data_IF_996045528661
#
_entry.id   IF_996045528661
#
_cell.length_a   1.000
_cell.length_b   1.000
_cell.length_c   1.000
_cell.angle_alpha   90.00
_cell.angle_beta   90.00
_cell.angle_gamma   90.00
#
_symmetry.space_group_name_H-M   'P 1'
#
loop_
_entity.id
_entity.type
_entity.pdbx_description
1 polymer ?
#
# COMPACT_ATOMS: atom_id res chain seq x y z
N UNK A 1 54.97 40.86 52.47
CA UNK A 1 54.10 40.54 51.23
C UNK A 1 53.63 39.62 50.70
N UNK A 2 52.34 38.63 50.73
CA UNK A 2 52.09 37.60 50.81
C UNK A 2 51.08 37.97 49.62
N UNK A 3 51.30 37.56 47.75
CA UNK A 3 50.46 37.25 46.45
C UNK A 3 50.07 36.12 46.82
N UNK A 4 48.67 36.57 46.69
CA UNK A 4 47.14 35.66 46.37
C UNK A 4 47.13 35.66 45.01
N UNK A 5 47.24 34.33 44.26
CA UNK A 5 47.34 33.52 43.07
C UNK A 5 45.90 33.43 43.26
N UNK A 6 45.14 34.36 42.73
CA UNK A 6 43.98 33.19 42.20
C UNK A 6 43.46 32.36 41.02
N UNK A 7 43.68 31.59 40.94
CA UNK A 7 42.99 30.78 40.23
C UNK A 7 41.34 30.81 39.50
N UNK A 8 41.15 31.07 38.48
CA UNK A 8 39.97 31.27 38.30
C UNK A 8 39.39 29.84 37.41
N UNK A 9 39.14 29.10 37.89
CA UNK A 9 38.41 27.52 37.36
C UNK A 9 37.37 27.79 35.89
N UNK A 10 37.51 28.21 35.01
CA UNK A 10 36.71 27.91 34.28
C UNK A 10 36.25 26.40 33.90
N UNK A 11 34.72 26.36 34.60
CA UNK A 11 34.19 25.74 34.10
C UNK A 11 33.18 25.02 33.11
N UNK A 12 33.62 24.54 32.02
CA UNK A 12 33.13 24.91 30.46
C UNK A 12 32.22 23.56 30.86
N UNK A 13 30.62 24.20 30.50
CA UNK A 13 29.62 23.34 30.35
C UNK A 13 29.68 22.40 29.19
N UNK A 14 29.81 21.24 29.21
CA UNK A 14 29.83 19.87 27.92
C UNK A 14 28.27 19.97 27.35
N UNK A 15 27.78 20.91 26.79
CA UNK A 15 26.61 20.86 26.02
C UNK A 15 26.88 19.39 25.28
N UNK A 16 26.95 18.20 26.49
CA UNK A 16 26.53 16.56 25.70
C UNK A 16 25.30 16.59 24.57
N UNK A 17 25.40 17.24 23.45
CA UNK A 17 24.31 17.04 22.64
C UNK A 17 23.80 15.36 22.37
N UNK A 18 22.82 14.74 23.16
CA UNK A 18 22.61 13.79 22.96
C UNK A 18 22.02 13.82 21.38
N UNK A 19 22.54 12.91 20.68
CA UNK A 19 22.44 12.79 19.33
C UNK A 19 21.01 11.84 19.57
N UNK A 20 20.18 11.88 18.90
CA UNK A 20 18.66 11.03 18.92
C UNK A 20 19.17 10.13 18.05
N UNK A 21 18.67 8.74 18.63
CA UNK A 21 18.78 7.41 17.87
C UNK A 21 17.89 7.61 17.10
N UNK A 22 18.92 7.45 15.42
CA UNK A 22 17.68 7.07 14.77
C UNK A 22 17.10 6.13 14.72
N UNK A 23 15.80 6.60 14.38
CA UNK A 23 14.65 5.38 14.82
C UNK A 23 14.63 4.26 14.16
N UNK A 24 14.42 2.71 14.30
CA UNK A 24 14.53 1.57 13.83
C UNK A 24 13.67 1.26 12.98
N UNK A 25 13.91 0.83 11.63
CA UNK A 25 13.06 0.32 10.59
C UNK A 25 11.77 -0.03 11.14
N UNK A 26 11.98 -0.91 12.77
CA UNK A 26 10.71 -1.45 13.37
C UNK A 26 9.71 -0.16 13.83
N UNK A 27 10.33 1.08 14.27
CA UNK A 27 10.08 2.29 14.80
C UNK A 27 9.26 2.93 13.61
N UNK A 28 9.61 3.02 12.44
CA UNK A 28 9.29 3.76 11.08
C UNK A 28 8.62 3.42 10.52
N UNK A 29 8.07 1.75 10.33
CA UNK A 29 7.08 1.32 9.58
C UNK A 29 5.42 1.26 9.63
N UNK A 30 5.38 1.52 11.68
CA UNK A 30 3.52 1.88 11.45
C UNK A 30 3.27 3.24 11.30
N UNK A 31 2.22 3.52 10.23
CA UNK A 31 2.07 4.81 9.61
C UNK A 31 0.49 4.63 8.71
N UNK A 32 0.22 5.30 8.40
CA UNK A 32 -0.60 5.38 7.11
C UNK A 32 0.37 5.65 5.67
N UNK A 33 -0.31 4.80 4.47
CA UNK A 33 0.27 5.18 3.51
C UNK A 33 -0.62 5.06 2.46
N UNK A 34 0.30 5.91 1.25
CA UNK A 34 -0.40 5.95 0.38
C UNK A 34 -0.31 5.49 -1.13
N UNK A 35 -0.83 4.98 -1.62
CA UNK A 35 -0.47 4.27 -3.21
C UNK A 35 -0.17 5.29 -4.22
N UNK A 36 0.69 5.23 -4.41
CA UNK A 36 1.10 6.55 -5.55
C UNK A 36 1.34 5.64 -7.10
N UNK A 37 1.65 4.25 -7.16
CA UNK A 37 2.19 3.62 -8.17
C UNK A 37 1.71 2.11 -8.28
N UNK A 38 0.88 1.68 -9.06
CA UNK A 38 0.59 0.43 -9.10
C UNK A 38 0.29 -0.13 -10.81
N UNK A 39 1.57 -1.21 -10.58
CA UNK A 39 1.98 -2.02 -12.08
C UNK A 39 1.86 -3.15 -12.25
N UNK A 40 1.66 -3.67 -12.96
CA UNK A 40 1.68 -5.37 -13.14
C UNK A 40 3.02 -5.48 -14.35
N UNK A 41 3.16 -7.28 -14.20
CA UNK A 41 4.06 -7.76 -14.87
C UNK A 41 3.16 -8.07 -16.80
N UNK A 42 1.85 -8.74 -16.41
CA UNK A 42 1.13 -8.44 -17.70
C UNK A 42 0.02 -6.83 -18.37
N UNK A 43 -0.03 -6.62 -19.14
CA UNK A 43 -0.85 -5.60 -19.52
C UNK A 43 -2.13 -6.20 -19.38
N UNK A 44 -3.31 -5.24 -18.99
CA UNK A 44 -4.64 -5.55 -18.73
C UNK A 44 -5.27 -4.67 -19.44
N UNK A 45 -6.20 -4.82 -19.89
CA UNK A 45 -7.61 -3.94 -20.09
C UNK A 45 -8.68 -3.94 -18.66
N UNK A 46 -8.56 -2.82 -17.63
CA UNK A 46 -9.51 -2.78 -16.75
C UNK A 46 -10.68 -1.98 -16.62
N UNK A 47 -10.35 -0.99 -17.66
CA UNK A 47 -11.33 0.19 -17.60
C UNK A 47 -12.08 -0.07 -18.78
N UNK A 48 -12.14 -1.35 -20.04
CA UNK A 48 -12.74 -1.65 -21.00
C UNK A 48 -12.87 -0.27 -22.12
N UNK A 49 -11.60 0.60 -22.11
CA UNK A 49 -11.33 1.36 -23.02
C UNK A 49 -10.49 1.07 -23.98
N UNK A 50 -10.15 -0.33 -24.28
CA UNK A 50 -9.83 -1.42 -25.34
C UNK A 50 -8.60 -1.05 -25.51
N UNK A 51 -7.14 -0.61 -24.43
CA UNK A 51 -6.39 -0.63 -24.54
C UNK A 51 -5.49 -0.87 -23.45
N UNK A 52 -4.67 -1.88 -23.67
CA UNK A 52 -4.16 -2.74 -22.20
C UNK A 52 -2.87 -1.71 -21.95
N UNK A 53 -2.83 -1.75 -20.52
CA UNK A 53 -1.91 -0.85 -19.83
C UNK A 53 -0.91 -1.98 -18.82
N UNK A 54 0.49 -2.22 -18.78
CA UNK A 54 0.71 -2.55 -17.35
C UNK A 54 0.91 -1.15 -16.01
N UNK A 55 0.43 -0.30 -16.52
CA UNK A 55 0.15 0.74 -15.59
C UNK A 55 -1.47 0.72 -14.78
N UNK A 56 -1.55 -0.07 -13.86
CA UNK A 56 -3.07 -0.24 -13.08
C UNK A 56 -3.78 0.44 -12.23
N UNK A 57 -3.01 1.50 -12.46
CA UNK A 57 -3.42 2.54 -11.50
C UNK A 57 -4.29 3.97 -12.59
N UNK A 58 -3.73 4.04 -13.76
CA UNK A 58 -4.09 4.95 -14.37
C UNK A 58 -5.90 3.67 -14.91
N UNK A 59 -5.41 2.51 -15.03
CA UNK A 59 -6.59 1.70 -15.49
C UNK A 59 -7.81 1.53 -14.12
N UNK A 60 -7.33 1.78 -12.79
CA UNK A 60 -8.29 1.54 -11.77
C UNK A 60 -9.21 2.83 -11.55
N UNK A 61 -7.90 4.11 -11.73
CA UNK A 61 -8.59 5.53 -11.94
C UNK A 61 -9.42 6.39 -12.63
N UNK A 62 -9.15 5.31 -13.88
CA UNK A 62 -9.66 5.95 -15.43
C UNK A 62 -11.70 5.30 -15.18
N UNK A 63 -12.22 6.30 -16.10
CA UNK A 63 -13.93 5.80 -16.53
C UNK A 63 -13.68 4.27 -17.08
N UNK A 64 -15.07 3.62 -16.68
CA UNK A 64 -15.13 2.79 -17.09
C UNK A 64 -15.73 3.26 -18.28
N UNK A 65 -15.98 2.39 -19.26
CA UNK A 65 -16.51 2.70 -20.70
C UNK A 65 -17.54 1.54 -20.89
N UNK A 66 -18.76 1.68 -21.47
CA UNK A 66 -19.33 0.88 -22.19
C UNK A 66 -18.84 0.04 -23.66
N UNK A 67 -19.06 -0.86 -24.14
CA UNK A 67 -18.76 -0.92 -25.74
C UNK A 67 -19.04 0.13 -26.57
N UNK A 68 -20.07 0.70 -26.26
CA UNK A 68 -20.61 2.06 -27.22
C UNK A 68 -19.92 3.35 -26.58
N UNK A 69 -19.05 3.39 -25.76
CA UNK A 69 -18.02 4.62 -25.57
C UNK A 69 -18.89 5.13 -24.20
N UNK A 70 -19.86 4.68 -23.75
CA UNK A 70 -20.50 5.94 -22.25
C UNK A 70 -20.35 5.22 -21.50
N UNK A 71 -19.91 6.39 -20.69
CA UNK A 71 -19.44 6.25 -19.11
C UNK A 71 -20.43 5.58 -18.49
N UNK A 72 -19.96 4.72 -17.77
CA UNK A 72 -21.06 3.88 -16.68
C UNK A 72 -20.58 4.05 -15.03
N UNK A 73 -19.88 4.25 -14.78
CA UNK A 73 -18.78 3.86 -13.20
C UNK A 73 -17.96 5.13 -13.42
N UNK A 74 -17.49 5.61 -12.39
CA UNK A 74 -16.41 6.66 -11.86
C UNK A 74 -15.93 5.87 -10.37
N UNK A 75 -15.07 4.89 -10.74
CA UNK A 75 -13.77 4.59 -9.35
C UNK A 75 -12.75 5.64 -8.99
N UNK A 76 -13.21 6.40 -7.67
CA UNK A 76 -12.31 7.94 -7.68
C UNK A 76 -11.10 6.72 -6.50
N UNK A 77 -10.00 6.07 -7.08
CA UNK A 77 -9.44 5.12 -6.40
C UNK A 77 -8.29 5.98 -5.10
N UNK A 78 -8.14 7.22 -5.84
CA UNK A 78 -7.44 8.98 -4.86
C UNK A 78 -8.35 8.93 -3.59
N UNK A 79 -9.42 8.90 -3.56
CA UNK A 79 -10.35 9.53 -2.74
C UNK A 79 -11.14 8.29 -2.05
N UNK A 80 -10.83 7.12 -1.91
CA UNK A 80 -11.27 5.96 -1.26
C UNK A 80 -10.60 5.60 -0.68
N UNK A 81 -9.57 4.31 -1.38
CA UNK A 81 -8.40 3.16 -1.32
C UNK A 81 -7.12 3.61 -1.56
N UNK A 82 -6.30 4.51 -1.93
CA UNK A 82 -5.39 4.39 -1.87
C UNK A 82 -4.25 4.36 -0.81
N UNK A 83 -5.20 4.34 0.78
CA UNK A 83 -4.50 4.61 1.67
C UNK A 83 -4.59 2.78 2.34
N UNK A 84 -3.08 2.40 2.96
CA UNK A 84 -3.69 1.32 3.95
C UNK A 84 -2.59 2.16 5.28
N UNK A 85 -3.46 1.10 6.38
CA UNK A 85 -2.56 1.78 7.57
C UNK A 85 -2.11 0.26 7.97
N UNK A 86 -1.22 0.86 9.03
CA UNK A 86 -0.06 -0.51 9.64
C UNK A 86 0.10 0.00 10.66
N UNK A 87 -0.50 -0.56 11.49
CA UNK A 87 -0.65 -0.82 13.21
C UNK A 87 0.59 -1.68 13.96
N UNK A 88 1.00 -0.81 15.22
CA UNK A 88 -0.05 -0.23 16.24
C UNK A 88 1.00 1.32 15.69
N UNK A 89 -0.42 2.31 15.80
CA UNK A 89 -0.07 3.72 15.35
C UNK A 89 0.58 4.00 16.99
N UNK A 90 1.33 5.30 17.09
CA UNK A 90 2.42 5.29 18.23
C UNK A 90 1.58 5.89 19.58
N UNK A 91 0.24 5.48 19.54
CA UNK A 91 -0.53 5.91 20.75
C UNK A 91 -0.99 4.39 20.87
N UNK A 92 -0.85 3.28 20.53
CA UNK A 92 -1.58 2.07 20.64
C UNK A 92 -0.53 0.66 21.07
N UNK A 93 0.00 1.14 21.90
CA UNK A 93 0.89 -0.08 22.13
C UNK A 93 0.34 -1.23 22.50
N UNK A 94 -1.00 -1.72 22.69
CA UNK A 94 -1.69 -2.81 22.81
C UNK A 94 -2.26 -3.69 22.22
N UNK A 95 -2.48 -3.01 20.75
CA UNK A 95 -2.82 -3.83 19.08
C UNK A 95 -1.55 -4.20 18.66
N UNK A 96 -2.45 -5.51 18.10
CA UNK A 96 -0.95 -6.46 17.61
C UNK A 96 -1.03 -5.63 16.48
N UNK A 97 -0.03 -6.18 15.91
CA UNK A 97 1.15 -5.83 14.75
C UNK A 97 -0.05 -6.40 13.28
N UNK A 98 -0.36 -5.46 12.79
CA UNK A 98 -1.54 -5.77 11.92
C UNK A 98 -1.68 -4.70 10.39
N UNK A 99 -1.87 -4.81 9.56
CA UNK A 99 -2.00 -4.04 8.20
C UNK A 99 -3.48 -4.07 7.79
N UNK A 100 -4.27 -2.68 8.17
CA UNK A 100 -5.11 -2.55 6.92
C UNK A 100 -5.21 -2.98 6.14
N UNK A 101 -5.10 -4.05 4.75
CA UNK A 101 -4.66 -3.90 3.20
C UNK A 101 -5.62 -3.68 2.75
N UNK A 102 -6.29 -2.76 1.68
CA UNK A 102 -7.31 -2.80 0.92
C UNK A 102 -6.80 -2.23 -0.59
N UNK A 103 -6.87 -2.78 -1.45
CA UNK A 103 -6.91 -3.29 -3.21
C UNK A 103 -8.20 -3.35 -3.43
N UNK A 104 -9.01 -2.67 -4.69
CA UNK A 104 -10.46 -2.70 -5.39
C UNK A 104 -10.20 -3.63 -6.22
N UNK A 105 -11.13 -4.47 -5.81
CA UNK A 105 -11.84 -5.89 -6.56
C UNK A 105 -12.79 -5.25 -7.65
N UNK A 106 -12.46 -5.83 -8.72
CA UNK A 106 -13.66 -6.09 -9.81
C UNK A 106 -14.62 -6.83 -9.53
N UNK A 107 -16.01 -6.09 -10.00
CA UNK A 107 -16.93 -7.13 -9.73
C UNK A 107 -17.54 -6.79 -10.93
N UNK A 108 -17.67 -7.88 -12.20
CA UNK A 108 -18.37 -7.90 -13.40
C UNK A 108 -19.64 -8.83 -12.98
N UNK A 109 -20.69 -7.92 -13.45
CA UNK A 109 -22.10 -8.11 -14.01
C UNK A 109 -22.76 -8.67 -15.08
N UNK A 110 -22.71 -9.90 -15.67
CA UNK A 110 -23.60 -9.74 -16.95
C UNK A 110 -24.77 -9.66 -17.06
N UNK A 111 -25.33 -8.60 -17.80
CA UNK A 111 -26.58 -8.43 -17.94
C UNK A 111 -27.32 -9.53 -19.01
N UNK A 112 -28.66 -9.42 -18.98
CA UNK A 112 -29.19 -10.63 -19.66
C UNK A 112 -28.90 -11.14 -20.92
N UNK A 113 -28.51 -10.62 -21.37
CA UNK A 113 -27.91 -11.00 -23.46
C UNK A 113 -26.53 -11.00 -23.65
N UNK A 114 -25.61 -11.21 -22.87
CA UNK A 114 -24.46 -11.32 -22.64
C UNK A 114 -23.83 -10.27 -23.40
N UNK A 115 -24.25 -9.07 -23.33
CA UNK A 115 -23.64 -8.20 -24.53
C UNK A 115 -23.30 -6.66 -23.92
N UNK A 116 -23.70 -6.73 -22.58
CA UNK A 116 -23.41 -5.54 -22.00
C UNK A 116 -23.01 -5.68 -20.24
N UNK A 117 -21.61 -5.38 -19.83
CA UNK A 117 -21.11 -5.74 -18.75
C UNK A 117 -21.40 -4.70 -17.50
N UNK A 118 -22.24 -4.45 -16.11
CA UNK A 118 -21.88 -3.87 -15.68
C UNK A 118 -20.23 -4.10 -14.32
N UNK A 119 -19.55 -2.77 -14.62
CA UNK A 119 -18.78 -3.19 -13.76
C UNK A 119 -18.12 -2.10 -12.77
N UNK A 120 -18.44 -2.75 -11.26
CA UNK A 120 -18.18 -2.03 -10.53
C UNK A 120 -16.43 -2.49 -9.81
N UNK A 121 -15.77 -1.66 -8.80
CA UNK A 121 -15.05 -1.69 -8.16
C UNK A 121 -15.52 -1.94 -6.33
N UNK A 122 -15.60 -2.73 -5.83
CA UNK A 122 -15.70 -3.36 -4.19
C UNK A 122 -14.25 -2.66 -3.59
N UNK A 123 -14.36 -2.29 -2.67
CA UNK A 123 -13.43 -2.29 -1.49
C UNK A 123 -13.50 -3.09 -0.16
N UNK A 124 -12.49 -3.64 -0.18
CA UNK A 124 -12.58 -4.86 0.70
C UNK A 124 -11.29 -4.94 1.78
N UNK A 125 -11.63 -4.57 3.06
CA UNK A 125 -10.53 -4.60 3.79
C UNK A 125 -10.17 -5.68 4.18
N UNK A 126 -8.98 -6.34 4.01
CA UNK A 126 -8.50 -7.65 4.33
C UNK A 126 -7.69 -7.59 5.42
N UNK A 127 -7.31 -7.82 6.38
CA UNK A 127 -6.67 -7.93 7.50
C UNK A 127 -4.98 -9.10 7.67
N UNK A 128 -3.97 -8.66 7.74
CA UNK A 128 -2.47 -9.56 7.54
C UNK A 128 -2.14 -8.63 8.74
N UNK A 129 -1.25 -9.67 9.84
CA UNK A 129 -0.67 -9.82 10.55
C UNK A 129 1.05 -9.73 10.53
N UNK A 130 1.59 -9.27 10.98
CA UNK A 130 3.33 -9.34 10.29
C UNK A 130 3.97 -9.20 11.43
N UNK A 131 5.38 -9.74 11.08
CA UNK A 131 6.63 -9.65 11.78
C UNK A 131 7.58 -9.62 11.22
N UNK A 132 8.98 -8.59 12.11
CA UNK A 132 9.73 -8.19 11.90
C UNK A 132 11.06 -9.90 11.18
N UNK A 133 11.50 -10.58 10.20
CA UNK A 133 12.42 -11.30 10.65
C UNK A 133 13.70 -11.04 11.29
N UNK A 134 14.77 -11.16 11.59
CA UNK A 134 16.45 -11.21 12.00
C UNK A 134 16.59 -10.31 10.80
N UNK A 135 16.63 -10.64 9.60
CA UNK A 135 16.91 -9.47 8.45
C UNK A 135 16.28 -7.93 8.10
N UNK A 136 15.36 -7.84 9.16
CA UNK A 136 14.15 -6.66 8.63
C UNK A 136 13.37 -6.79 7.72
N UNK A 137 13.30 -7.30 7.12
CA UNK A 137 12.40 -7.94 6.18
C UNK A 137 11.03 -8.07 7.11
N UNK A 138 9.81 -8.07 6.53
CA UNK A 138 8.23 -8.23 7.11
C UNK A 138 7.34 -9.24 6.28
N UNK A 139 7.43 -10.74 7.53
CA UNK A 139 6.27 -11.32 6.99
C UNK A 139 5.12 -10.93 7.42
N UNK A 140 4.43 -11.17 6.55
CA UNK A 140 2.67 -11.28 6.48
C UNK A 140 1.79 -11.97 6.51
N UNK A 141 1.23 -12.46 7.11
CA UNK A 141 0.12 -13.60 7.13
C UNK A 141 -1.44 -12.91 7.06
N UNK A 142 -2.12 -13.77 6.25
CA UNK A 142 -3.30 -13.30 6.10
C UNK A 142 -4.67 -13.83 7.43
N UNK A 143 -5.55 -12.25 7.64
CA UNK A 143 -6.10 -12.93 8.98
C UNK A 143 -7.27 -13.80 8.51
N UNK A 144 -7.26 -14.16 7.13
CA UNK A 144 -8.74 -14.59 6.21
C UNK A 144 -8.80 -15.03 5.37
N UNK A 145 -8.03 -16.23 5.23
CA UNK A 145 -7.07 -16.80 3.90
C UNK A 145 -8.57 -17.23 2.72
N UNK A 146 -9.71 -17.26 2.95
CA UNK A 146 -10.44 -17.54 1.88
C UNK A 146 -10.66 -16.64 0.93
N UNK A 147 -10.49 -14.93 1.51
CA UNK A 147 -10.90 -13.71 1.21
C UNK A 147 -9.68 -13.43 -0.04
N UNK A 148 -8.44 -14.20 0.41
CA UNK A 148 -7.77 -13.86 -0.08
C UNK A 148 -7.29 -13.64 -1.67
N UNK A 149 -8.26 -14.64 -2.66
CA UNK A 149 -8.22 -14.65 -4.13
C UNK A 149 -9.01 -13.09 -4.18
N UNK A 150 -10.05 -13.06 -3.65
CA UNK A 150 -10.80 -11.89 -4.55
C UNK A 150 -9.88 -10.28 -4.03
N UNK A 151 -9.27 -10.62 -2.82
CA UNK A 151 -8.65 -9.06 -2.58
C UNK A 151 -7.37 -8.56 -2.98
N UNK A 152 -6.32 -10.25 -3.46
CA UNK A 152 -5.31 -10.23 -3.70
C UNK A 152 -4.38 -11.00 -2.33
N UNK A 153 -3.61 -11.72 -2.76
CA UNK A 153 -2.91 -12.12 -2.10
C UNK A 153 -1.16 -11.17 -1.41
N UNK A 154 -1.18 -10.97 -0.72
CA UNK A 154 0.40 -10.50 -0.55
C UNK A 154 1.47 -11.66 -0.62
N UNK A 155 2.30 -11.40 -1.32
CA UNK A 155 3.52 -12.10 -1.61
C UNK A 155 4.59 -11.60 -1.22
N UNK A 156 4.90 -10.44 -1.23
CA UNK A 156 5.93 -9.75 -0.35
C UNK A 156 5.56 -8.44 0.10
N UNK A 157 6.79 -7.75 0.96
CA UNK A 157 6.55 -6.12 1.58
C UNK A 157 7.77 -5.98 1.87
N UNK A 158 8.18 -5.27 1.60
CA UNK A 158 9.42 -4.38 1.61
C UNK A 158 9.14 -2.76 1.90
N UNK A 159 9.95 -2.96 2.87
CA UNK A 159 10.35 -1.40 3.69
C UNK A 159 11.14 -0.98 2.78
N UNK A 160 11.48 0.34 1.87
CA UNK A 160 12.25 1.14 1.73
C UNK A 160 12.86 2.52 2.14
N UNK A 161 14.33 2.73 1.61
CA UNK A 161 14.37 4.07 2.08
C UNK A 161 13.67 5.05 1.90
N UNK A 162 13.81 5.86 3.13
CA UNK A 162 12.73 6.84 3.57
C UNK A 162 11.29 6.43 3.79
N UNK A 163 11.37 5.09 4.34
CA UNK A 163 9.75 4.86 4.90
C UNK A 163 8.62 4.53 3.89
N UNK A 164 9.13 4.39 2.93
CA UNK A 164 7.66 3.92 1.82
C UNK A 164 7.85 2.16 1.67
N UNK A 165 6.57 1.87 1.36
CA UNK A 165 6.81 0.65 1.19
C UNK A 165 6.78 -0.18 -1.05
N UNK A 166 6.49 -1.32 -0.31
CA UNK A 166 6.77 -1.96 -1.92
C UNK A 166 5.89 -3.05 -1.29
N UNK A 167 4.65 -3.47 -2.04
CA UNK A 167 3.63 -4.18 -2.01
C UNK A 167 3.91 -5.17 -3.09
N UNK A 168 4.14 -6.35 -3.28
CA UNK A 168 3.80 -7.23 -4.31
C UNK A 168 2.38 -8.33 -3.85
N UNK A 169 2.15 -8.19 -4.93
CA UNK A 169 0.37 -9.02 -4.95
C UNK A 169 -0.08 -10.45 -5.82
N UNK A 170 -0.48 -11.00 -5.65
CA UNK A 170 -1.17 -11.73 -6.63
C UNK A 170 -2.58 -11.74 -6.68
N UNK A 171 -3.37 -11.34 -7.91
CA UNK A 171 -4.66 -11.26 -7.68
C UNK A 171 -5.04 -11.39 -9.01
N UNK A 172 -6.50 -12.11 -9.53
CA UNK A 172 -7.09 -12.24 -10.46
C UNK A 172 -8.22 -11.19 -10.74
N UNK A 173 -8.03 -10.42 -11.99
CA UNK A 173 -8.15 -9.15 -12.62
C UNK A 173 -9.25 -9.74 -14.07
N UNK A 174 -10.15 -9.00 -14.09
CA UNK A 174 -10.96 -9.20 -15.82
C UNK A 174 -10.18 -8.55 -16.92
N UNK A 175 -9.73 -9.20 -18.03
CA UNK A 175 -9.27 -8.23 -19.31
C UNK A 175 -10.55 -7.79 -19.85
N UNK A 176 -10.78 -6.85 -20.28
CA UNK A 176 -12.14 -6.61 -21.17
C UNK A 176 -11.71 -6.92 -22.72
N UNK A 177 -10.50 -7.00 -23.24
CA UNK A 177 -9.67 -7.11 -24.74
C UNK A 177 -9.88 -8.56 -24.40
N UNK A 178 -9.69 -9.66 -23.95
CA UNK A 178 -9.35 -11.38 -23.81
C UNK A 178 -10.91 -11.62 -23.59
N UNK A 179 -11.86 -10.44 -22.68
CA UNK A 179 -12.66 -11.00 -22.49
C UNK A 179 -12.76 -12.80 -21.14
N UNK A 180 -11.83 -12.15 -20.28
CA UNK A 180 -11.08 -13.37 -19.62
C UNK A 180 -10.77 -12.84 -18.32
N UNK A 181 -10.55 -13.81 -16.97
CA UNK A 181 -10.29 -13.30 -15.49
C UNK A 181 -8.86 -14.13 -15.91
N UNK A 182 -8.03 -13.44 -15.36
CA UNK A 182 -6.11 -13.77 -15.21
C UNK A 182 -5.57 -13.13 -14.18
N UNK A 183 -5.04 -14.40 -13.56
CA UNK A 183 -3.98 -13.98 -12.33
C UNK A 183 -2.80 -13.23 -12.82
N UNK A 184 -1.99 -12.33 -12.61
CA UNK A 184 -1.17 -11.42 -12.68
C UNK A 184 -0.72 -10.76 -11.32
N UNK A 185 0.79 -10.56 -11.37
CA UNK A 185 1.37 -10.23 -10.37
C UNK A 185 1.63 -8.55 -10.30
N UNK A 186 1.47 -8.04 -9.52
CA UNK A 186 0.83 -6.37 -9.06
C UNK A 186 1.66 -5.80 -8.73
N UNK A 187 2.41 -4.60 -8.47
CA UNK A 187 3.37 -4.08 -7.68
C UNK A 187 2.70 -2.97 -7.54
N UNK A 188 2.42 -2.44 -5.74
CA UNK A 188 2.10 -1.15 -5.59
C UNK A 188 3.29 -0.89 -4.90
N UNK A 189 3.65 0.57 -5.15
CA UNK A 189 4.33 1.75 -4.32
C UNK A 189 3.78 2.80 -3.33
N UNK A 190 4.28 2.17 -2.23
CA UNK A 190 3.00 3.18 -1.29
C UNK A 190 3.91 4.26 -0.54
N UNK A 191 3.59 5.78 -0.36
CA UNK A 191 4.52 6.37 0.15
C UNK A 191 4.01 6.39 1.46
N UNK A 192 4.77 6.50 2.37
CA UNK A 192 4.11 7.45 3.96
C UNK A 192 4.01 8.43 4.10
N UNK A 193 2.42 8.72 4.35
CA UNK A 193 1.62 10.10 4.84
C UNK A 193 2.58 10.40 5.65
N UNK A 194 2.67 11.84 5.65
CA UNK A 194 2.90 13.02 6.62
C UNK A 194 1.86 12.81 8.12
#
# INVERSE_FOLDING_TARGET
MYRFLLIFFISLPFCSCKKNPTPSIQDSFPGYYEAKKITSTVAVDMNNDGLKSTDLYSEISGPVTTPDGQYISFYNFESITNYIEVRPLHNQSVMAKYIDFNFPHQVIDSLSDNTAFLMTYKNELLGYTYEFNENNSVRVTSSNPAYTNEIGKINNLTLKEGGNLTIGLKKRVFDFVDKTWQEIDIVVEYFKAP
#
